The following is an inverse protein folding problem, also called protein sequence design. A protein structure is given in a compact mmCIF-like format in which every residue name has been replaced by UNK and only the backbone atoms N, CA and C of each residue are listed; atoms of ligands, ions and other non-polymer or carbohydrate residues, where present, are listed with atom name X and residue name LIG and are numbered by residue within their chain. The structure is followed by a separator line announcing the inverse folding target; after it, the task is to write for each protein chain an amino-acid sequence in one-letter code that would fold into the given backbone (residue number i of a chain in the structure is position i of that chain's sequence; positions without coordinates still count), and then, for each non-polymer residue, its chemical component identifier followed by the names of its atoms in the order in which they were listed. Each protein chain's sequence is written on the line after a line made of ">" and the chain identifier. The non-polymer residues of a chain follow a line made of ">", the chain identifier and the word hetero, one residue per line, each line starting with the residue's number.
data_IF_661537607780
#
_entry.id   IF_661537607780
#
_cell.length_a   1.000
_cell.length_b   1.000
_cell.length_c   1.000
_cell.angle_alpha   90.00
_cell.angle_beta   90.00
_cell.angle_gamma   90.00
#
_symmetry.space_group_name_H-M   'P 1'
#
loop_
_entity.id
_entity.type
_entity.pdbx_description
1 polymer ?
#
# COMPACT_ATOMS: atom_id res chain seq x y z
N UNK A 1 21.52 -18.11 60.61
CA UNK A 1 21.95 -16.53 59.97
C UNK A 1 22.58 -16.65 58.59
N UNK A 2 22.23 -15.85 57.90
CA UNK A 2 22.35 -14.97 57.13
C UNK A 2 23.74 -14.61 56.58
N UNK A 3 24.18 -14.85 55.02
CA UNK A 3 23.83 -13.72 54.16
C UNK A 3 24.66 -14.80 52.89
N UNK A 4 23.72 -15.20 51.57
CA UNK A 4 23.48 -14.05 50.41
C UNK A 4 24.71 -14.23 49.36
N UNK A 5 24.12 -14.87 48.32
CA UNK A 5 24.56 -13.96 46.75
C UNK A 5 25.34 -13.99 46.39
N UNK A 6 26.24 -14.55 45.42
CA UNK A 6 27.08 -14.21 44.41
C UNK A 6 27.30 -15.61 43.42
N UNK A 7 27.09 -14.85 41.82
CA UNK A 7 27.67 -15.38 40.72
C UNK A 7 26.33 -16.48 40.11
N UNK A 8 25.50 -15.70 39.43
CA UNK A 8 24.96 -15.73 38.47
C UNK A 8 25.00 -15.05 37.41
N UNK A 9 25.94 -15.46 36.35
CA UNK A 9 26.87 -15.26 35.11
C UNK A 9 27.23 -16.30 34.60
N UNK A 10 26.65 -16.81 33.21
CA UNK A 10 27.50 -17.55 32.17
C UNK A 10 26.09 -18.52 31.69
N UNK A 11 25.24 -17.90 30.70
CA UNK A 11 24.17 -18.52 30.12
C UNK A 11 23.17 -17.58 28.98
N UNK A 12 24.27 -16.91 28.54
CA UNK A 12 23.58 -15.87 26.84
C UNK A 12 24.70 -15.60 26.16
N UNK A 13 24.50 -16.45 25.07
CA UNK A 13 25.35 -16.47 24.16
C UNK A 13 25.67 -17.85 22.93
N UNK A 14 24.49 -17.51 22.43
CA UNK A 14 24.70 -19.11 21.42
C UNK A 14 23.54 -18.82 20.65
N UNK A 15 22.24 -17.40 20.58
CA UNK A 15 21.09 -17.32 19.60
C UNK A 15 21.37 -16.14 18.40
N UNK A 16 22.00 -15.40 18.80
CA UNK A 16 22.37 -14.31 17.33
C UNK A 16 23.20 -14.64 16.45
N UNK A 17 24.58 -15.62 16.94
CA UNK A 17 24.97 -15.86 15.14
C UNK A 17 24.54 -15.70 14.33
N UNK A 18 23.20 -17.18 13.95
CA UNK A 18 22.65 -17.84 13.08
C UNK A 18 21.12 -16.70 12.18
N UNK A 19 21.08 -15.70 13.07
CA UNK A 19 20.11 -14.30 12.80
C UNK A 19 20.85 -13.32 11.95
N UNK A 20 22.33 -13.09 12.11
CA UNK A 20 23.26 -12.14 11.72
C UNK A 20 23.49 -12.77 10.27
N UNK A 21 23.81 -14.16 10.56
CA UNK A 21 24.70 -14.69 9.41
C UNK A 21 23.12 -14.87 7.87
N UNK A 22 22.15 -15.31 8.89
CA UNK A 22 21.28 -15.23 7.93
C UNK A 22 20.32 -13.91 7.08
N UNK A 23 20.74 -13.06 7.65
CA UNK A 23 20.53 -11.24 7.42
C UNK A 23 21.74 -10.95 6.74
N UNK A 24 22.87 -10.95 6.90
CA UNK A 24 24.21 -11.01 5.98
C UNK A 24 23.94 -11.77 4.32
N UNK A 25 23.49 -12.97 4.63
CA UNK A 25 23.33 -13.83 3.49
C UNK A 25 22.30 -13.11 2.75
N UNK A 26 21.28 -12.77 2.95
CA UNK A 26 19.93 -11.76 2.77
C UNK A 26 20.20 -10.54 1.69
N UNK A 27 21.38 -9.64 2.27
CA UNK A 27 21.68 -8.58 2.69
C UNK A 27 22.59 -8.60 0.64
N UNK A 28 23.66 -9.83 1.17
CA UNK A 28 24.37 -10.18 -0.39
C UNK A 28 23.69 -10.68 -1.73
N UNK A 29 22.37 -11.16 -1.40
CA UNK A 29 21.47 -11.21 -2.24
C UNK A 29 20.84 -10.44 -2.74
N UNK A 30 20.07 -9.65 -2.11
CA UNK A 30 19.66 -8.38 -2.61
C UNK A 30 20.59 -7.32 -3.30
N UNK A 31 22.31 -7.08 -2.48
CA UNK A 31 23.33 -6.13 -3.42
C UNK A 31 23.56 -7.05 -4.65
N UNK A 32 23.47 -8.05 -5.18
CA UNK A 32 23.30 -8.83 -6.13
C UNK A 32 22.74 -8.49 -7.41
N UNK A 33 21.40 -8.41 -6.73
CA UNK A 33 20.23 -8.20 -7.28
C UNK A 33 20.10 -6.84 -7.78
N UNK A 34 20.56 -6.25 -7.31
CA UNK A 34 20.61 -4.71 -7.56
C UNK A 34 21.53 -4.15 -8.30
N UNK A 35 23.08 -4.91 -8.27
CA UNK A 35 23.95 -4.96 -9.11
C UNK A 35 23.30 -5.51 -10.55
N UNK A 36 22.57 -6.41 -10.90
CA UNK A 36 22.04 -6.98 -12.24
C UNK A 36 21.09 -6.21 -12.66
N UNK A 37 20.04 -5.41 -11.85
CA UNK A 37 19.17 -4.50 -12.24
C UNK A 37 19.94 -3.11 -12.24
N UNK A 38 21.13 -2.45 -12.18
CA UNK A 38 21.69 -1.63 -12.74
C UNK A 38 22.14 -2.12 -14.02
N UNK A 39 22.68 -3.23 -14.34
CA UNK A 39 23.42 -3.86 -15.61
C UNK A 39 22.42 -3.67 -16.74
N UNK A 40 20.95 -4.56 -16.17
CA UNK A 40 19.88 -4.33 -17.48
C UNK A 40 19.67 -2.42 -17.58
N UNK A 41 19.37 -2.12 -16.81
CA UNK A 41 18.99 -0.68 -16.71
C UNK A 41 20.36 0.01 -17.75
N UNK A 42 21.84 -0.39 -17.90
CA UNK A 42 22.52 0.35 -18.55
C UNK A 42 22.29 -0.22 -19.70
N UNK A 43 22.21 -1.83 -19.55
CA UNK A 43 21.94 -2.50 -21.33
C UNK A 43 20.97 -1.71 -22.15
N UNK A 44 20.03 -1.54 -21.67
CA UNK A 44 18.55 -0.84 -22.13
C UNK A 44 18.53 0.41 -22.10
N UNK A 45 19.48 1.20 -21.57
CA UNK A 45 19.58 2.87 -22.16
C UNK A 45 20.79 2.84 -23.50
N UNK A 46 21.54 1.77 -22.86
CA UNK A 46 22.34 1.83 -24.13
C UNK A 46 22.19 1.63 -26.17
N UNK A 47 20.86 0.45 -25.85
CA UNK A 47 19.64 -0.39 -26.82
C UNK A 47 18.66 1.16 -27.17
N UNK A 48 18.43 2.27 -26.71
CA UNK A 48 17.77 3.22 -27.19
C UNK A 48 17.86 3.84 -28.47
N UNK A 49 19.00 3.99 -28.92
CA UNK A 49 19.47 4.13 -30.25
C UNK A 49 18.73 3.12 -31.60
N UNK A 50 17.85 2.80 -31.32
CA UNK A 50 17.67 2.26 -32.65
C UNK A 50 16.31 2.01 -32.99
N UNK A 51 15.05 1.94 -33.52
CA UNK A 51 13.73 1.08 -34.37
C UNK A 51 12.90 0.27 -33.63
N UNK A 52 11.59 0.34 -32.97
CA UNK A 52 10.41 0.11 -33.65
C UNK A 52 10.09 -1.23 -34.35
N UNK A 53 9.54 -2.00 -33.80
CA UNK A 53 8.34 -3.22 -33.82
C UNK A 53 8.79 -4.62 -34.03
N UNK A 54 7.55 -5.35 -33.64
CA UNK A 54 8.22 -6.93 -33.38
C UNK A 54 7.73 -8.21 -34.66
N UNK A 55 7.06 -8.83 -34.34
CA UNK A 55 7.20 -10.49 -33.43
C UNK A 55 7.67 -11.81 -33.16
N UNK A 56 7.42 -12.26 -31.94
CA UNK A 56 7.08 -13.43 -32.12
C UNK A 56 8.42 -14.94 -31.52
N UNK A 57 8.38 -15.86 -30.63
CA UNK A 57 8.36 -16.57 -30.69
C UNK A 57 9.58 -17.53 -30.09
N UNK A 58 9.95 -17.73 -28.99
CA UNK A 58 9.77 -19.16 -28.12
C UNK A 58 10.79 -20.25 -27.78
N UNK A 59 10.91 -20.25 -26.11
CA UNK A 59 11.80 -21.15 -25.70
C UNK A 59 13.25 -22.12 -25.36
N UNK A 60 13.34 -22.43 -24.25
CA UNK A 60 12.11 -23.11 -23.22
C UNK A 60 14.28 -22.98 -21.59
N UNK A 61 13.42 -22.96 -20.38
CA UNK A 61 13.72 -24.40 -19.70
C UNK A 61 13.25 -23.57 -17.94
N UNK A 62 13.00 -25.32 -17.63
CA UNK A 62 12.62 -26.23 -15.87
C UNK A 62 11.96 -24.87 -15.14
N UNK A 63 10.78 -25.49 -14.65
CA UNK A 63 10.45 -25.01 -13.16
C UNK A 63 10.54 -25.83 -12.29
N UNK A 64 10.93 -25.83 -11.14
CA UNK A 64 10.50 -26.62 -10.15
C UNK A 64 9.42 -26.68 -9.75
N UNK A 65 8.76 -27.73 -9.41
CA UNK A 65 7.54 -27.57 -9.04
C UNK A 65 7.03 -27.94 -7.41
N UNK A 66 6.19 -26.56 -7.43
CA UNK A 66 5.71 -27.07 -5.69
C UNK A 66 4.46 -26.88 -5.82
N UNK A 67 3.82 -28.14 -5.59
CA UNK A 67 2.37 -28.31 -5.51
C UNK A 67 1.42 -27.38 -4.73
N UNK A 68 0.65 -26.88 -5.22
CA UNK A 68 -0.38 -25.37 -4.81
C UNK A 68 -1.58 -25.96 -5.84
N UNK A 69 -2.40 -26.69 -4.55
CA UNK A 69 -3.89 -27.25 -5.18
C UNK A 69 -4.55 -25.97 -5.81
N UNK A 70 -4.99 -25.86 -6.96
CA UNK A 70 -5.01 -24.56 -8.12
C UNK A 70 -6.17 -24.24 -7.71
N UNK A 71 -6.39 -22.81 -7.89
CA UNK A 71 -7.41 -22.07 -7.11
C UNK A 71 -8.54 -22.58 -8.78
N UNK A 72 -9.85 -22.95 -8.27
CA UNK A 72 -10.63 -23.12 -9.45
C UNK A 72 -11.06 -22.12 -10.09
N UNK A 73 -10.64 -22.24 -11.47
CA UNK A 73 -10.54 -21.01 -12.77
C UNK A 73 -12.24 -20.93 -12.52
N UNK A 74 -12.70 -20.05 -11.97
CA UNK A 74 -14.27 -19.70 -12.16
C UNK A 74 -14.03 -19.31 -13.52
N UNK A 75 -14.58 -19.79 -14.68
CA UNK A 75 -15.09 -19.26 -15.99
C UNK A 75 -15.36 -17.47 -15.52
N UNK A 76 -15.03 -17.02 -16.68
CA UNK A 76 -14.96 -15.28 -17.13
C UNK A 76 -16.02 -15.33 -17.63
N UNK A 77 -17.66 -15.67 -16.86
CA UNK A 77 -19.23 -15.18 -17.10
C UNK A 77 -18.99 -14.22 -16.45
N UNK A 78 -18.81 -13.17 -17.73
CA UNK A 78 -19.81 -11.71 -16.81
C UNK A 78 -20.47 -11.61 -15.96
N UNK A 79 -19.96 -11.16 -14.46
CA UNK A 79 -20.10 -10.27 -13.70
C UNK A 79 -20.10 -9.29 -13.97
N UNK A 80 -21.28 -8.34 -14.48
CA UNK A 80 -21.57 -7.37 -14.15
C UNK A 80 -21.68 -6.49 -13.10
N UNK A 81 -20.89 -5.70 -12.40
CA UNK A 81 -20.92 -4.75 -11.07
C UNK A 81 -22.40 -4.65 -11.19
N UNK A 82 -23.63 -5.65 -10.45
CA UNK A 82 -24.60 -5.23 -9.96
C UNK A 82 -24.52 -3.58 -9.37
N UNK A 83 -25.27 -2.85 -10.36
CA UNK A 83 -25.43 -1.39 -9.85
C UNK A 83 -26.69 -1.37 -10.03
N UNK A 84 -27.24 -0.73 -8.36
CA UNK A 84 -28.56 0.31 -8.03
C UNK A 84 -29.51 -1.11 -7.75
N UNK A 85 -29.49 -1.47 -6.60
CA UNK A 85 -31.16 -1.05 -6.09
C UNK A 85 -31.84 0.06 -5.08
N UNK A 86 -32.76 0.56 -6.29
CA UNK A 86 -33.01 1.53 -5.13
C UNK A 86 -34.16 1.35 -4.38
N UNK A 87 -34.01 1.85 -2.83
CA UNK A 87 -35.64 2.41 -1.92
C UNK A 87 -35.39 3.81 -1.36
N UNK A 88 -36.13 4.36 -1.77
CA UNK A 88 -36.78 5.36 -0.75
C UNK A 88 -35.97 6.26 -0.28
N UNK A 89 -34.22 6.72 -0.09
CA UNK A 89 -34.07 8.01 0.13
C UNK A 89 -32.82 8.26 -1.15
N UNK A 90 -32.81 8.86 -1.84
CA UNK A 90 -32.55 8.30 -3.02
C UNK A 90 -31.04 8.83 -3.75
N UNK A 91 -30.04 9.21 -2.81
CA UNK A 91 -28.63 9.71 -3.27
C UNK A 91 -27.46 9.13 -2.88
N UNK A 92 -27.53 8.09 -1.77
CA UNK A 92 -26.69 7.08 -1.04
C UNK A 92 -26.48 6.02 -2.22
N UNK A 93 -24.86 5.95 -2.51
CA UNK A 93 -24.41 5.21 -2.92
C UNK A 93 -23.68 4.12 -2.27
N UNK A 94 -24.04 2.45 -2.53
CA UNK A 94 -23.67 1.46 -2.16
C UNK A 94 -22.90 0.26 -3.11
N UNK A 95 -21.44 0.49 -2.65
CA UNK A 95 -20.72 -0.89 -3.09
C UNK A 95 -20.69 -1.94 -2.02
N UNK A 96 -20.74 -3.03 -2.53
CA UNK A 96 -20.82 -4.20 -1.85
C UNK A 96 -19.77 -5.25 -2.26
N UNK A 97 -19.47 -6.27 -1.31
CA UNK A 97 -18.28 -7.37 -1.91
C UNK A 97 -19.27 -8.21 -2.24
N UNK A 98 -18.55 -9.12 -2.82
CA UNK A 98 -19.20 -10.49 -3.74
C UNK A 98 -19.96 -11.12 -3.35
N UNK A 99 -19.71 -11.14 -1.63
CA UNK A 99 -20.67 -12.08 -0.69
C UNK A 99 -22.30 -11.16 -0.59
N UNK A 100 -22.16 -9.90 -0.52
CA UNK A 100 -23.67 -9.33 -0.79
C UNK A 100 -23.06 -8.46 0.67
N UNK A 101 -22.12 -8.38 1.37
CA UNK A 101 -22.12 -7.49 2.76
C UNK A 101 -21.96 -6.33 1.28
N UNK A 102 -21.89 -4.98 2.78
CA UNK A 102 -21.55 -3.94 2.54
C UNK A 102 -20.08 -3.28 2.27
N UNK A 103 -19.59 -2.70 1.22
CA UNK A 103 -17.84 -2.46 1.14
C UNK A 103 -17.94 -1.11 1.49
N UNK A 104 -18.68 -0.09 0.50
CA UNK A 104 -18.85 1.32 0.60
C UNK A 104 -19.86 1.82 0.42
N UNK A 105 -20.22 3.09 2.11
CA UNK A 105 -21.08 3.90 1.09
C UNK A 105 -21.11 5.61 1.18
N UNK A 106 -21.77 5.96 -0.37
CA UNK A 106 -21.41 7.71 -0.59
C UNK A 106 -22.12 7.80 -0.78
N UNK A 107 -22.45 8.56 0.90
CA UNK A 107 -23.72 9.68 1.35
C UNK A 107 -24.09 10.73 0.37
N UNK A 108 -25.33 11.09 0.55
CA UNK A 108 -25.89 12.29 0.02
C UNK A 108 -24.72 13.74 0.20
N UNK A 109 -24.71 14.37 -0.84
CA UNK A 109 -23.96 15.84 0.03
C UNK A 109 -25.31 16.63 0.71
N UNK A 110 -24.45 16.97 1.68
CA UNK A 110 -25.52 17.78 2.77
C UNK A 110 -24.57 18.93 3.23
N UNK A 111 -24.84 20.52 2.78
CA UNK A 111 -24.12 21.69 3.23
C UNK A 111 -22.31 21.56 2.76
N UNK A 112 -22.40 21.16 1.23
CA UNK A 112 -21.11 21.37 0.67
C UNK A 112 -20.16 20.20 1.08
N UNK A 113 -20.62 19.23 2.12
CA UNK A 113 -20.21 17.94 2.16
C UNK A 113 -20.90 16.73 2.38
N UNK A 114 -19.84 15.54 1.69
CA UNK A 114 -20.25 14.37 0.77
C UNK A 114 -19.60 13.32 2.35
N UNK A 115 -19.79 12.24 3.28
CA UNK A 115 -19.34 11.42 3.63
C UNK A 115 -19.22 10.07 3.08
N UNK A 116 -18.32 9.26 3.23
CA UNK A 116 -17.69 7.70 2.48
C UNK A 116 -17.58 7.18 3.68
N UNK A 117 -18.65 6.27 3.75
CA UNK A 117 -17.96 5.16 4.97
C UNK A 117 -17.20 3.80 4.57
N UNK A 118 -16.61 3.59 4.74
CA UNK A 118 -15.94 2.20 4.13
C UNK A 118 -15.88 1.41 5.45
N UNK A 119 -16.43 -0.23 5.14
CA UNK A 119 -16.75 -1.24 5.70
C UNK A 119 -15.88 -2.27 5.51
N UNK A 120 -15.83 -2.91 6.99
CA UNK A 120 -15.04 -4.16 7.02
C UNK A 120 -16.18 -5.49 6.09
N UNK A 121 -15.45 -6.40 6.22
CA UNK A 121 -16.35 -8.07 5.98
C UNK A 121 -17.26 -8.27 7.08
N UNK A 122 -16.89 -7.72 8.26
CA UNK A 122 -18.02 -8.01 9.25
C UNK A 122 -18.84 -6.45 9.31
N UNK A 123 -19.14 -5.93 8.68
CA UNK A 123 -20.09 -4.68 8.64
C UNK A 123 -19.62 -3.61 9.34
N UNK A 124 -18.37 -3.43 9.98
CA UNK A 124 -17.70 -2.16 11.07
C UNK A 124 -17.62 -1.35 9.68
N UNK A 125 -17.79 -0.01 10.45
CA UNK A 125 -16.67 0.94 9.84
C UNK A 125 -15.65 1.26 10.33
N UNK A 126 -14.60 1.16 8.93
CA UNK A 126 -13.30 0.85 9.34
C UNK A 126 -12.54 2.46 9.02
N UNK A 127 -12.85 3.28 8.43
CA UNK A 127 -12.33 4.67 8.31
C UNK A 127 -13.58 5.52 7.72
N UNK A 128 -14.04 6.95 7.57
CA UNK A 128 -14.80 7.49 6.94
C UNK A 128 -14.15 9.19 6.25
N UNK A 129 -14.16 8.95 5.09
CA UNK A 129 -13.66 10.18 4.45
C UNK A 129 -14.49 10.95 3.87
N UNK A 130 -14.51 12.42 3.53
CA UNK A 130 -15.09 13.33 3.32
C UNK A 130 -14.86 14.05 1.80
N UNK A 131 -15.76 14.01 0.91
CA UNK A 131 -15.48 15.56 0.31
C UNK A 131 -16.44 16.39 0.36
N UNK A 132 -15.54 17.56 -0.35
CA UNK A 132 -15.71 18.53 0.40
C UNK A 132 -15.67 19.87 -0.71
N UNK A 133 -16.84 20.60 -1.22
CA UNK A 133 -16.71 21.15 -2.17
C UNK A 133 -17.14 23.26 -1.52
N UNK A 134 -16.06 23.59 -1.26
CA UNK A 134 -16.06 24.93 -0.44
C UNK A 134 -14.82 25.68 -0.95
N UNK A 135 -15.09 27.10 -0.36
CA UNK A 135 -13.56 27.32 -0.42
C UNK A 135 -11.97 27.07 -0.80
N UNK A 136 -11.79 25.55 -0.27
CA UNK A 136 -11.01 24.50 -0.21
C UNK A 136 -11.82 23.33 -0.82
N UNK A 137 -11.24 22.24 -1.25
CA UNK A 137 -11.67 21.42 -2.10
C UNK A 137 -10.81 19.58 -1.62
N UNK A 138 -12.01 19.05 -1.18
CA UNK A 138 -11.32 17.88 -1.48
C UNK A 138 -12.11 16.76 -1.67
N UNK A 139 -11.57 15.50 -2.60
CA UNK A 139 -12.43 15.11 -3.51
C UNK A 139 -11.40 13.16 -3.38
N UNK A 140 -12.34 12.48 -3.20
CA UNK A 140 -11.77 10.72 -3.04
C UNK A 140 -12.49 10.27 -4.67
N UNK A 141 -11.56 9.64 -5.30
CA UNK A 141 -11.60 8.54 -6.07
C UNK A 141 -11.18 7.52 -5.73
N UNK A 142 -12.18 6.81 -5.91
CA UNK A 142 -12.67 5.05 -5.51
C UNK A 142 -12.26 4.36 -6.50
N UNK A 143 -11.33 3.60 -5.75
CA UNK A 143 -10.98 2.16 -7.16
C UNK A 143 -11.16 1.03 -6.47
N UNK A 144 -12.31 0.14 -6.78
CA UNK A 144 -12.74 -1.46 -6.22
C UNK A 144 -11.89 -2.63 -6.87
N UNK A 145 -11.45 -3.42 -6.72
CA UNK A 145 -11.01 -5.00 -7.06
C UNK A 145 -12.23 -6.03 -7.94
N UNK A 146 -12.25 -6.55 -8.14
CA UNK A 146 -13.30 -7.41 -9.09
C UNK A 146 -14.39 -7.94 -7.81
N UNK A 147 -13.58 -8.28 -6.67
CA UNK A 147 -14.59 -8.94 -5.57
C UNK A 147 -15.05 -7.89 -4.58
N UNK A 148 -15.13 -6.81 -5.01
CA UNK A 148 -15.99 -5.74 -4.77
C UNK A 148 -15.58 -4.97 -3.65
N UNK A 149 -14.32 -5.32 -3.10
CA UNK A 149 -13.72 -4.47 -1.93
C UNK A 149 -12.62 -3.43 -2.72
N UNK A 150 -12.40 -2.19 -1.90
CA UNK A 150 -11.92 -1.15 -1.95
C UNK A 150 -10.55 -1.47 -2.15
N UNK A 151 -9.80 -1.37 -2.92
CA UNK A 151 -8.16 -1.63 -3.18
C UNK A 151 -7.66 -0.07 -2.92
N UNK A 152 -7.99 0.73 -3.41
CA UNK A 152 -7.58 2.01 -3.11
C UNK A 152 -7.89 3.38 -3.30
N UNK A 153 -8.07 4.72 -2.61
CA UNK A 153 -8.29 5.83 -2.90
C UNK A 153 -7.74 6.84 -3.23
N UNK A 154 -7.89 7.38 -4.24
CA UNK A 154 -7.45 8.62 -4.59
C UNK A 154 -7.44 9.95 -4.11
N UNK A 155 -7.53 10.62 -2.94
CA UNK A 155 -7.76 11.65 -2.44
C UNK A 155 -7.01 12.92 -2.92
N UNK A 156 -7.94 13.96 -3.31
CA UNK A 156 -7.00 15.34 -4.12
C UNK A 156 -7.97 16.35 -2.62
N UNK A 157 -6.60 17.47 -2.38
CA UNK A 157 -7.12 18.04 -1.45
C UNK A 157 -6.22 19.55 -2.02
N UNK A 158 -6.63 20.31 -2.19
CA UNK A 158 -6.75 21.59 -2.33
C UNK A 158 -7.33 22.72 -1.16
N UNK A 159 -6.62 23.42 -0.33
CA UNK A 159 -6.56 24.07 0.87
C UNK A 159 -7.48 25.65 0.19
N UNK A 160 -7.62 25.68 -1.11
CA UNK A 160 -7.83 27.00 -1.40
C UNK A 160 -6.29 28.45 -1.80
N UNK A 161 -6.62 29.11 -0.55
CA UNK A 161 -5.62 30.49 -0.79
C UNK A 161 -4.01 30.13 -0.77
N UNK A 162 -3.74 28.72 -1.26
CA UNK A 162 -2.45 28.35 -0.99
C UNK A 162 -1.82 27.81 -2.52
N UNK A 163 -0.40 28.08 -2.67
CA UNK A 163 0.02 27.61 -3.60
C UNK A 163 0.34 25.96 -3.36
N UNK A 164 0.06 25.20 -2.42
CA UNK A 164 0.64 23.77 -2.56
C UNK A 164 -1.26 23.13 -2.46
N UNK A 165 -1.37 22.34 -3.33
CA UNK A 165 -2.39 21.46 -2.77
C UNK A 165 -1.42 19.77 -2.55
N UNK A 166 -2.41 18.96 -2.03
CA UNK A 166 -1.58 18.07 -1.63
C UNK A 166 -3.01 16.36 -2.33
N UNK A 167 -1.86 15.27 -2.98
CA UNK A 167 -2.66 14.02 -3.54
C UNK A 167 -2.35 13.02 -2.20
N UNK A 168 -3.20 12.19 -2.07
CA UNK A 168 -2.66 11.06 -1.05
C UNK A 168 -3.31 9.69 -1.48
N UNK A 169 -2.87 8.74 -2.06
CA UNK A 169 -2.69 7.61 -2.35
C UNK A 169 -2.82 6.56 -1.08
N UNK A 170 -4.25 5.99 -0.54
CA UNK A 170 -4.68 5.06 0.06
C UNK A 170 -4.77 3.71 -0.16
N UNK A 171 -3.96 2.95 0.14
CA UNK A 171 -4.22 1.39 0.19
C UNK A 171 -4.92 0.66 1.08
N UNK A 172 -5.67 -0.66 0.29
CA UNK A 172 -6.68 -1.43 1.76
C UNK A 172 -6.71 -2.55 1.13
N UNK A 173 -6.64 -3.34 2.19
CA UNK A 173 -6.79 -5.15 2.02
C UNK A 173 -7.82 -5.54 1.68
N UNK A 174 -8.18 -6.52 0.96
CA UNK A 174 -9.04 -7.33 0.54
C UNK A 174 -10.62 -7.57 1.92
N UNK A 175 -10.42 -7.21 3.03
CA UNK A 175 -11.45 -6.86 3.97
C UNK A 175 -11.72 -5.38 4.17
N UNK A 176 -11.00 -4.59 3.26
CA UNK A 176 -11.25 -3.32 3.39
C UNK A 176 -10.29 -2.51 5.18
N UNK A 177 -9.80 -2.92 5.51
CA UNK A 177 -8.77 -2.43 6.13
C UNK A 177 -7.50 -1.93 5.08
N UNK A 178 -7.13 -0.59 5.97
CA UNK A 178 -6.17 0.19 5.33
C UNK A 178 -5.38 -0.50 5.89
N UNK A 179 -4.19 -0.47 4.81
CA UNK A 179 -2.72 -0.29 5.04
C UNK A 179 -1.95 0.31 5.28
N UNK A 180 -1.73 1.03 3.75
CA UNK A 180 -1.04 1.88 4.26
C UNK A 180 -1.40 3.31 3.44
N UNK A 181 -0.93 4.83 3.66
CA UNK A 181 -0.64 5.91 2.40
C UNK A 181 0.06 6.31 2.06
N UNK A 182 0.61 7.06 0.71
CA UNK A 182 1.41 8.60 0.59
C UNK A 182 0.54 9.38 0.29
N UNK A 183 0.49 10.47 0.63
CA UNK A 183 0.59 12.33 0.52
C UNK A 183 1.98 12.82 -0.28
N UNK A 184 1.41 13.32 -0.95
CA UNK A 184 2.52 14.18 -2.34
C UNK A 184 2.21 15.85 -1.91
N UNK A 185 2.71 16.42 -1.72
CA UNK A 185 2.94 17.92 -1.68
C UNK A 185 3.02 18.69 -3.33
N UNK A 186 2.21 18.98 -3.68
CA UNK A 186 2.05 19.87 -5.11
C UNK A 186 2.09 21.21 -5.19
N UNK A 187 3.28 22.30 -5.96
CA UNK A 187 3.89 21.56 -6.28
C UNK A 187 5.65 21.37 -4.88
N UNK A 188 6.29 20.16 -5.36
CA UNK A 188 7.58 19.71 -4.35
C UNK A 188 8.30 21.53 -4.11
N UNK A 189 8.88 21.20 -2.92
CA UNK A 189 9.06 22.32 -2.51
C UNK A 189 11.18 21.59 -2.81
N UNK A 190 10.89 20.18 -2.62
CA UNK A 190 12.49 19.54 -2.79
C UNK A 190 12.02 18.36 -3.19
N UNK A 191 13.51 17.07 -3.07
CA UNK A 191 13.26 15.98 -3.28
C UNK A 191 12.46 15.19 -2.19
N UNK A 192 12.17 15.55 -0.93
CA UNK A 192 12.18 15.04 0.24
C UNK A 192 10.28 15.03 -0.26
N UNK A 193 9.48 15.77 -0.32
CA UNK A 193 8.46 16.28 -0.90
C UNK A 193 7.88 15.32 -2.41
N UNK A 194 8.53 15.22 -3.07
CA UNK A 194 8.35 14.66 -4.25
C UNK A 194 8.71 13.15 -3.71
N UNK A 195 9.03 12.58 -2.90
CA UNK A 195 9.12 11.19 -2.49
C UNK A 195 8.01 10.86 -1.52
N UNK A 196 7.14 12.02 -1.62
CA UNK A 196 5.88 11.73 -0.29
C UNK A 196 6.04 11.18 0.95
N UNK A 197 5.26 11.77 1.46
CA UNK A 197 5.08 11.16 3.36
C UNK A 197 4.44 10.02 3.30
N UNK A 198 4.78 8.89 4.00
CA UNK A 198 4.67 7.47 4.09
C UNK A 198 4.07 7.33 4.96
N UNK A 199 2.90 6.65 5.06
CA UNK A 199 2.20 6.33 6.61
C UNK A 199 1.63 4.56 6.39
N UNK A 200 1.72 4.34 7.40
CA UNK A 200 1.09 2.53 7.86
C UNK A 200 -0.10 2.89 8.91
N UNK A 201 -0.61 2.18 8.89
CA UNK A 201 -2.25 1.77 8.88
C UNK A 201 -1.91 1.17 10.47
N UNK A 202 -2.07 1.79 11.92
CA UNK A 202 -2.18 1.05 12.95
C UNK A 202 -3.56 0.45 13.05
N UNK A 203 -3.39 -0.67 13.03
CA UNK A 203 -5.00 -1.78 13.29
C UNK A 203 -5.67 -1.25 14.62
N UNK A 204 -4.91 -1.22 15.66
CA UNK A 204 -5.01 -1.43 17.14
C UNK A 204 -5.08 -0.30 17.91
N UNK A 205 -5.03 1.10 17.04
CA UNK A 205 -5.09 2.49 17.70
C UNK A 205 -5.55 3.27 16.52
N UNK A 206 -6.53 2.36 15.24
CA UNK A 206 -7.23 2.84 14.18
C UNK A 206 -6.47 4.39 14.19
N UNK A 207 -5.25 4.54 13.61
CA UNK A 207 -4.51 5.76 13.33
C UNK A 207 -3.74 5.38 12.20
N UNK A 208 -3.26 6.67 11.80
CA UNK A 208 -1.97 6.37 10.69
C UNK A 208 -0.33 6.93 11.43
N UNK A 209 0.60 6.38 11.34
CA UNK A 209 1.47 6.06 12.09
C UNK A 209 2.57 6.45 10.89
N UNK A 210 3.25 7.95 10.88
CA UNK A 210 4.00 8.23 9.77
C UNK A 210 5.70 7.18 10.00
N UNK A 211 6.01 6.95 9.00
CA UNK A 211 7.31 6.08 8.06
C UNK A 211 8.61 7.09 8.48
N UNK A 212 9.24 7.05 9.61
CA UNK A 212 10.74 8.17 9.52
C UNK A 212 11.74 7.09 9.20
N UNK A 213 12.49 7.63 7.77
CA UNK A 213 13.68 6.92 7.21
C UNK A 213 15.01 7.56 7.96
N UNK A 214 14.83 6.54 8.99
CA UNK A 214 16.68 6.72 9.31
C UNK A 214 17.85 6.13 8.32
N UNK A 215 18.22 7.36 7.82
CA UNK A 215 19.42 6.57 7.08
C UNK A 215 20.69 7.01 7.85
N UNK A 216 21.35 5.16 8.51
CA UNK A 216 22.23 5.19 9.06
C UNK A 216 23.57 5.41 8.59
N UNK A 217 24.39 6.73 8.64
CA UNK A 217 25.59 7.07 8.00
C UNK A 217 26.33 6.14 8.87
N UNK A 218 27.00 5.12 8.20
CA UNK A 218 28.12 4.48 8.43
C UNK A 218 29.22 5.06 8.21
N UNK A 219 29.89 5.75 9.53
CA UNK A 219 31.34 6.30 9.29
C UNK A 219 31.98 5.47 9.11
N UNK A 220 33.30 5.08 8.37
CA UNK A 220 34.22 4.56 8.28
C UNK A 220 35.06 4.67 9.77
N UNK A 221 35.22 3.58 10.26
CA UNK A 221 35.74 3.65 11.34
C UNK A 221 37.60 3.49 10.77
N UNK A 222 38.10 4.99 11.08
CA UNK A 222 39.62 4.63 10.45
C UNK A 222 40.36 3.99 11.85
N UNK A 223 41.52 3.40 10.81
CA UNK A 223 42.14 1.98 11.51
C UNK A 223 43.27 2.81 11.92
#
# INVERSE_FOLDING_TARGET
>A
MRFIALAFLALVGCTGRNDTERLSRSIDSLSSEIARLRIDLNYRDSTREKKILPPNDTTPRAIVRVEHKPPRIIKKDTLQVKQKEKPQNVDTLIYRFAGGGVSVKVLPWVDSKQLIEIYSLQGEVVITLENINLSYHVSNTLHFRSDGSLERVNEHFNPGASMYWYDTVIHFEPDNEPAWKITYQNPPKGIEDSMGEKYLWDRSQKCWVKQEIVIETIQPSTP
#
